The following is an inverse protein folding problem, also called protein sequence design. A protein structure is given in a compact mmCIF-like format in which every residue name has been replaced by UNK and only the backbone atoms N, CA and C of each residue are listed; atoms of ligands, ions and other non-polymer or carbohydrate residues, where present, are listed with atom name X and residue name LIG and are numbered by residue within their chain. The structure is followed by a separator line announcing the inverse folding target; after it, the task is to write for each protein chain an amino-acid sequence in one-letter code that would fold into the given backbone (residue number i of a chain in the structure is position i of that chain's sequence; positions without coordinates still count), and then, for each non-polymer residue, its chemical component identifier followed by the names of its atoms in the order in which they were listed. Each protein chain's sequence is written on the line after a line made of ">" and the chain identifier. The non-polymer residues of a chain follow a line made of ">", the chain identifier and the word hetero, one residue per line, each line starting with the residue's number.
data_IF_594742360580
#
_entry.id   IF_594742360580
#
_cell.length_a   1.000
_cell.length_b   1.000
_cell.length_c   1.000
_cell.angle_alpha   90.00
_cell.angle_beta   90.00
_cell.angle_gamma   90.00
#
_symmetry.space_group_name_H-M   'P 1'
#
loop_
_entity.id
_entity.type
_entity.pdbx_description
1 polymer ?
#
# COMPACT_ATOMS: atom_id res chain seq x y z
N UNK A 1 -3.52 -104.32 27.92
CA UNK A 1 -2.89 -103.99 29.07
C UNK A 1 -3.22 -102.72 29.74
N UNK A 2 -4.22 -102.29 30.92
CA UNK A 2 -4.57 -103.16 32.09
C UNK A 2 -5.03 -102.69 32.88
N UNK A 3 -6.36 -102.69 33.05
CA UNK A 3 -7.29 -103.16 34.11
C UNK A 3 -7.61 -101.82 35.12
N UNK A 4 -8.76 -101.68 35.79
CA UNK A 4 -9.68 -101.98 36.80
C UNK A 4 -9.35 -100.83 37.93
N UNK A 5 -10.83 -100.61 38.21
CA UNK A 5 -11.83 -100.94 38.70
C UNK A 5 -12.44 -100.34 39.75
N UNK A 6 -14.19 -99.71 40.10
CA UNK A 6 -14.66 -99.65 41.32
C UNK A 6 -14.64 -98.16 41.74
N UNK A 7 -15.29 -97.51 41.66
CA UNK A 7 -16.71 -97.60 42.39
C UNK A 7 -16.97 -96.98 44.48
N UNK A 8 -17.55 -95.68 44.44
CA UNK A 8 -18.26 -95.74 46.11
C UNK A 8 -18.64 -94.35 46.17
N UNK A 9 -20.12 -94.27 46.28
CA UNK A 9 -20.77 -93.43 47.08
C UNK A 9 -20.91 -93.18 48.11
N UNK A 10 -21.06 -91.97 48.81
CA UNK A 10 -22.12 -91.66 49.54
C UNK A 10 -22.41 -89.84 49.60
N UNK A 11 -23.58 -90.05 49.83
CA UNK A 11 -24.66 -88.85 50.24
C UNK A 11 -24.25 -87.54 50.86
N UNK A 12 -24.33 -86.57 50.73
CA UNK A 12 -24.12 -85.43 51.86
C UNK A 12 -24.96 -84.46 51.07
N UNK A 13 -25.82 -83.86 52.11
CA UNK A 13 -26.72 -82.80 51.29
C UNK A 13 -26.05 -81.61 51.48
N UNK A 14 -25.46 -80.84 50.73
CA UNK A 14 -25.91 -79.21 51.44
C UNK A 14 -26.15 -78.40 50.22
N UNK A 15 -27.30 -77.05 51.05
CA UNK A 15 -28.20 -76.20 50.24
C UNK A 15 -27.05 -75.24 49.44
N UNK A 16 -27.04 -75.12 48.02
CA UNK A 16 -26.51 -74.09 47.02
C UNK A 16 -27.15 -72.78 46.86
N UNK A 17 -27.12 -72.07 47.77
CA UNK A 17 -27.59 -71.18 47.41
C UNK A 17 -26.80 -70.06 46.20
N UNK A 18 -27.87 -69.58 45.48
CA UNK A 18 -27.21 -69.08 43.97
C UNK A 18 -26.43 -67.58 44.61
N UNK A 19 -25.28 -67.59 44.94
CA UNK A 19 -24.68 -65.92 45.13
C UNK A 19 -24.27 -65.89 43.63
N UNK A 20 -25.58 -65.10 43.21
CA UNK A 20 -25.25 -63.97 42.19
C UNK A 20 -24.03 -62.90 42.13
N UNK A 21 -23.32 -62.98 41.59
CA UNK A 21 -21.70 -61.95 41.82
C UNK A 21 -22.17 -60.77 41.69
N UNK A 22 -22.13 -59.98 42.65
CA UNK A 22 -22.60 -59.05 42.46
C UNK A 22 -21.73 -57.84 41.16
N UNK A 23 -22.73 -57.34 40.72
CA UNK A 23 -22.14 -56.60 39.45
C UNK A 23 -21.87 -55.44 39.99
N UNK A 24 -20.32 -55.18 40.18
CA UNK A 24 -19.01 -54.38 40.11
C UNK A 24 -20.24 -53.14 39.66
N UNK A 25 -20.79 -52.14 39.91
CA UNK A 25 -21.34 -51.08 39.62
C UNK A 25 -19.92 -50.47 39.26
N UNK A 26 -19.90 -50.66 37.55
CA UNK A 26 -18.90 -50.19 36.92
C UNK A 26 -19.08 -48.47 37.22
N UNK A 27 -18.75 -47.58 38.00
CA UNK A 27 -17.83 -46.07 37.93
C UNK A 27 -18.75 -45.47 37.02
N UNK A 28 -19.93 -44.96 37.15
CA UNK A 28 -20.65 -43.64 36.24
C UNK A 28 -19.70 -43.09 35.69
N UNK A 29 -19.86 -42.45 34.23
CA UNK A 29 -18.94 -41.70 33.40
C UNK A 29 -18.67 -40.02 34.15
N UNK A 30 -18.07 -39.08 34.38
CA UNK A 30 -18.04 -37.80 34.59
C UNK A 30 -16.92 -37.49 33.86
N UNK A 31 -17.56 -36.63 32.97
CA UNK A 31 -16.30 -36.10 31.31
C UNK A 31 -17.26 -34.67 31.76
N UNK A 32 -16.01 -33.86 31.32
CA UNK A 32 -16.10 -32.33 31.13
C UNK A 32 -15.93 -32.57 29.59
N UNK A 33 -17.02 -32.37 28.44
CA UNK A 33 -17.09 -32.44 27.13
C UNK A 33 -16.27 -31.00 26.63
N UNK A 34 -16.52 -29.86 27.06
CA UNK A 34 -16.65 -28.91 26.67
C UNK A 34 -16.32 -28.08 27.19
N UNK A 35 -14.99 -26.33 26.93
CA UNK A 35 -14.78 -25.32 27.51
C UNK A 35 -15.03 -24.53 26.76
N UNK A 36 -15.94 -23.67 26.65
CA UNK A 36 -16.00 -22.47 25.20
C UNK A 36 -16.02 -21.15 25.96
N UNK A 37 -14.71 -20.31 25.38
CA UNK A 37 -15.44 -19.06 25.69
C UNK A 37 -16.50 -18.15 24.45
N UNK A 38 -17.03 -17.68 24.80
CA UNK A 38 -18.39 -16.90 23.85
C UNK A 38 -17.25 -16.01 22.65
N UNK A 39 -18.70 -15.50 21.92
CA UNK A 39 -18.04 -14.55 21.21
C UNK A 39 -17.41 -13.73 21.60
N UNK A 40 -16.13 -13.58 20.58
CA UNK A 40 -15.10 -12.56 20.84
C UNK A 40 -15.57 -11.05 20.73
N UNK A 41 -15.08 -9.54 21.38
CA UNK A 41 -16.10 -9.07 20.98
C UNK A 41 -15.89 -8.05 19.50
N UNK A 42 -16.33 -7.14 19.14
CA UNK A 42 -16.65 -6.64 17.78
C UNK A 42 -15.43 -5.49 17.58
N UNK A 43 -14.46 -5.38 16.58
CA UNK A 43 -13.95 -4.70 16.42
C UNK A 43 -14.74 -3.11 15.64
N UNK A 44 -15.13 -2.36 16.65
CA UNK A 44 -16.39 -1.40 16.49
C UNK A 44 -15.95 -0.14 15.23
N UNK A 45 -14.35 0.13 15.43
CA UNK A 45 -13.89 0.96 14.72
C UNK A 45 -13.67 0.41 13.31
N UNK A 46 -13.71 -0.55 13.15
CA UNK A 46 -13.29 -0.91 11.83
C UNK A 46 -14.85 -1.71 10.74
N UNK A 47 -15.63 -1.47 11.42
CA UNK A 47 -16.89 -1.80 10.34
C UNK A 47 -17.60 -3.34 10.96
N UNK A 48 -18.70 -3.61 10.18
CA UNK A 48 -19.32 -4.93 10.56
C UNK A 48 -18.94 -5.87 10.30
N UNK A 49 -18.67 -6.93 11.41
CA UNK A 49 -18.37 -8.40 11.23
C UNK A 49 -16.78 -8.57 11.30
N UNK A 50 -16.33 -7.23 12.11
CA UNK A 50 -14.61 -7.85 12.25
C UNK A 50 -14.43 -7.92 13.73
N UNK A 51 -14.21 -9.21 14.27
CA UNK A 51 -14.02 -9.94 15.74
C UNK A 51 -12.96 -9.92 16.27
N UNK A 52 -12.48 -9.65 17.56
CA UNK A 52 -11.14 -9.77 17.90
C UNK A 52 -10.71 -11.40 18.03
N UNK A 53 -9.24 -12.16 18.30
CA UNK A 53 -9.46 -13.41 18.15
C UNK A 53 -8.75 -13.28 19.68
N UNK A 54 -7.79 -12.30 20.27
CA UNK A 54 -7.77 -12.65 21.64
C UNK A 54 -8.03 -11.08 22.24
N UNK A 55 -8.25 -11.48 23.42
CA UNK A 55 -8.75 -10.51 24.51
C UNK A 55 -8.02 -9.16 24.91
N UNK A 56 -8.12 -8.59 25.41
CA UNK A 56 -7.55 -7.61 26.81
C UNK A 56 -8.57 -7.04 27.16
N UNK A 57 -7.48 -5.96 28.29
CA UNK A 57 -7.86 -5.61 29.77
C UNK A 57 -8.87 -4.34 29.29
N UNK A 58 -9.94 -4.38 30.20
CA UNK A 58 -11.53 -4.04 29.76
C UNK A 58 -12.22 -4.25 28.78
N UNK A 59 -12.13 -5.76 27.94
CA UNK A 59 -13.16 -6.73 27.23
C UNK A 59 -14.09 -7.03 28.08
N UNK A 60 -15.49 -6.56 27.92
CA UNK A 60 -16.71 -6.92 28.66
C UNK A 60 -17.72 -7.55 27.98
N UNK A 61 -18.40 -8.32 28.67
CA UNK A 61 -19.61 -9.12 28.37
C UNK A 61 -19.32 -10.39 28.01
N UNK A 62 -17.66 -10.88 28.42
CA UNK A 62 -17.26 -11.79 28.11
C UNK A 62 -17.97 -13.40 28.44
N UNK A 63 -17.97 -14.47 27.87
CA UNK A 63 -19.16 -15.37 28.15
C UNK A 63 -17.76 -16.76 28.37
N UNK A 64 -18.30 -17.38 29.53
CA UNK A 64 -18.01 -19.20 29.30
C UNK A 64 -18.56 -20.22 29.37
N UNK A 65 -19.05 -21.03 28.39
CA UNK A 65 -19.58 -22.21 28.58
C UNK A 65 -19.26 -23.69 28.56
N UNK A 66 -19.52 -24.42 29.53
CA UNK A 66 -19.23 -25.34 29.92
C UNK A 66 -20.04 -26.27 29.49
N UNK A 67 -19.81 -27.40 29.00
CA UNK A 67 -20.79 -28.85 28.67
C UNK A 67 -19.75 -29.97 29.96
N UNK A 68 -20.86 -30.06 30.54
CA UNK A 68 -20.44 -31.78 31.57
C UNK A 68 -21.46 -33.07 31.09
N UNK A 69 -20.61 -34.30 30.82
CA UNK A 69 -21.83 -34.86 30.89
C UNK A 69 -21.35 -35.77 32.13
N UNK A 70 -22.82 -35.89 32.72
CA UNK A 70 -23.03 -36.58 34.15
C UNK A 70 -24.38 -37.80 34.29
N UNK A 71 -24.18 -39.01 34.48
CA UNK A 71 -24.95 -39.87 34.75
C UNK A 71 -25.63 -40.21 35.87
N UNK A 72 -24.98 -39.31 37.01
CA UNK A 72 -25.63 -39.10 38.55
C UNK A 72 -26.02 -37.66 38.57
N UNK A 73 -26.78 -37.33 37.87
CA UNK A 73 -27.74 -36.15 38.42
C UNK A 73 -26.72 -34.98 37.78
N UNK A 74 -27.22 -33.73 38.14
CA UNK A 74 -27.02 -32.21 37.45
C UNK A 74 -25.29 -32.18 38.69
N UNK A 75 -23.75 -32.00 37.93
CA UNK A 75 -22.87 -32.22 38.83
C UNK A 75 -22.80 -30.58 39.03
N UNK A 76 -22.05 -30.50 40.48
CA UNK A 76 -21.26 -28.81 40.41
C UNK A 76 -19.99 -28.65 40.14
N UNK A 77 -19.95 -27.16 39.42
CA UNK A 77 -19.18 -26.80 38.74
C UNK A 77 -18.42 -25.73 39.44
N UNK A 78 -16.76 -26.01 39.09
CA UNK A 78 -15.88 -24.86 39.57
C UNK A 78 -14.90 -24.33 38.41
N UNK A 79 -14.83 -23.28 38.07
CA UNK A 79 -13.91 -22.56 37.00
C UNK A 79 -12.99 -21.50 37.81
N UNK A 80 -11.91 -21.58 37.79
CA UNK A 80 -10.53 -20.78 37.60
C UNK A 80 -10.24 -19.80 37.13
N UNK A 81 -10.95 -18.52 37.51
CA UNK A 81 -10.92 -17.09 36.50
C UNK A 81 -10.15 -15.96 37.11
N UNK A 82 -9.54 -17.02 37.80
CA UNK A 82 -8.28 -15.67 38.70
C UNK A 82 -7.11 -15.31 37.36
N UNK A 83 -6.54 -15.97 36.73
CA UNK A 83 -5.82 -15.83 35.32
C UNK A 83 -6.33 -14.94 34.54
N UNK A 84 -7.66 -14.61 34.33
CA UNK A 84 -8.66 -13.52 33.57
C UNK A 84 -8.74 -11.93 34.58
N UNK A 85 -8.53 -11.81 35.82
CA UNK A 85 -8.84 -11.01 36.88
C UNK A 85 -9.66 -10.93 37.70
N UNK A 86 -10.01 -11.95 38.28
CA UNK A 86 -11.31 -12.66 39.30
C UNK A 86 -10.61 -13.56 40.18
N UNK A 87 -10.61 -12.34 41.47
CA UNK A 87 -10.20 -13.05 42.68
C UNK A 87 -11.20 -13.70 43.84
N UNK A 88 -11.77 -14.32 43.75
CA UNK A 88 -12.72 -15.55 44.19
C UNK A 88 -13.91 -16.11 43.52
N UNK A 89 -14.24 -17.27 43.86
CA UNK A 89 -15.29 -18.47 43.30
C UNK A 89 -16.37 -18.19 43.28
N UNK A 90 -17.05 -17.19 42.28
CA UNK A 90 -18.59 -17.52 42.18
C UNK A 90 -18.37 -18.83 41.20
N UNK A 91 -17.51 -20.37 41.45
CA UNK A 91 -17.56 -21.60 40.89
C UNK A 91 -19.13 -21.63 40.67
N UNK A 92 -20.06 -21.39 40.97
CA UNK A 92 -21.59 -21.35 40.64
C UNK A 92 -21.96 -20.68 39.92
N UNK A 93 -22.35 -21.38 38.46
CA UNK A 93 -22.28 -20.87 37.38
C UNK A 93 -23.85 -20.12 37.04
N UNK A 94 -24.22 -18.85 36.51
CA UNK A 94 -25.06 -17.69 36.47
C UNK A 94 -26.45 -18.26 36.24
N UNK A 95 -26.42 -19.48 34.86
CA UNK A 95 -27.48 -20.21 34.63
C UNK A 95 -26.54 -21.49 34.22
N UNK A 96 -27.45 -22.52 33.84
CA UNK A 96 -26.97 -23.94 33.71
C UNK A 96 -27.54 -25.03 34.69
N UNK A 97 -26.84 -26.35 34.09
CA UNK A 97 -27.46 -27.65 35.18
C UNK A 97 -28.30 -27.79 34.62
N UNK A 98 -29.43 -27.66 33.61
CA UNK A 98 -30.59 -28.53 33.50
C UNK A 98 -30.57 -28.62 32.07
N UNK A 99 -30.41 -29.84 31.15
CA UNK A 99 -30.82 -30.72 29.55
C UNK A 99 -32.28 -30.55 29.46
N UNK A 100 -33.50 -29.80 29.25
CA UNK A 100 -34.36 -30.20 29.09
C UNK A 100 -34.74 -31.14 28.08
N UNK A 101 -33.85 -31.62 27.42
CA UNK A 101 -33.62 -33.23 26.19
C UNK A 101 -33.23 -34.33 27.15
N UNK A 102 -33.11 -34.66 28.66
CA UNK A 102 -32.54 -35.78 29.06
C UNK A 102 -34.08 -36.95 28.36
N UNK A 103 -33.28 -38.06 27.74
CA UNK A 103 -34.51 -38.74 27.43
C UNK A 103 -33.62 -40.01 27.63
N UNK A 104 -34.50 -40.81 28.44
CA UNK A 104 -34.82 -42.01 29.58
C UNK A 104 -35.35 -43.14 28.49
N UNK A 105 -34.91 -44.18 28.53
CA UNK A 105 -35.06 -45.60 28.05
C UNK A 105 -34.73 -46.62 28.84
N UNK A 106 -35.61 -47.56 29.80
CA UNK A 106 -35.32 -48.72 30.52
C UNK A 106 -34.23 -48.23 31.60
N UNK A 107 -34.72 -46.53 31.97
CA UNK A 107 -33.62 -46.36 33.34
C UNK A 107 -32.38 -45.56 32.98
N UNK A 108 -31.77 -45.85 31.71
CA UNK A 108 -30.90 -45.18 31.36
C UNK A 108 -30.97 -43.94 30.62
N UNK A 109 -30.09 -43.14 31.08
CA UNK A 109 -30.12 -41.37 30.32
C UNK A 109 -29.29 -41.23 29.31
N UNK A 110 -30.25 -41.16 27.83
CA UNK A 110 -29.10 -40.92 26.57
C UNK A 110 -28.41 -40.03 26.53
N UNK A 111 -28.87 -38.84 26.97
CA UNK A 111 -28.35 -37.40 27.02
C UNK A 111 -28.12 -36.56 28.23
N UNK A 112 -27.24 -36.84 28.74
CA UNK A 112 -26.16 -36.91 29.81
C UNK A 112 -25.35 -35.81 30.11
N UNK A 113 -25.84 -34.41 29.04
CA UNK A 113 -25.17 -33.29 29.08
C UNK A 113 -25.90 -32.26 29.70
N UNK A 114 -24.74 -31.14 30.60
CA UNK A 114 -25.55 -30.18 31.46
C UNK A 114 -24.05 -29.04 30.99
N UNK A 115 -25.15 -28.03 30.53
CA UNK A 115 -24.52 -26.66 30.22
C UNK A 115 -24.34 -25.98 31.41
N UNK A 116 -23.34 -24.88 31.33
CA UNK A 116 -23.24 -24.18 32.34
C UNK A 116 -22.71 -22.92 31.62
N UNK A 117 -22.95 -21.71 32.37
CA UNK A 117 -22.75 -20.31 31.94
C UNK A 117 -21.94 -19.47 32.67
N UNK A 118 -21.31 -18.98 32.55
CA UNK A 118 -20.02 -17.78 33.20
C UNK A 118 -20.44 -16.04 32.24
N UNK A 119 -21.61 -16.07 32.92
CA UNK A 119 -22.03 -14.11 32.18
C UNK A 119 -22.39 -13.23 32.96
N UNK A 120 -22.18 -11.71 32.99
CA UNK A 120 -21.11 -11.29 32.16
C UNK A 120 -19.24 -11.41 32.82
N UNK A 121 -18.47 -11.30 32.30
CA UNK A 121 -16.93 -11.32 32.28
C UNK A 121 -16.56 -10.25 31.83
N UNK A 122 -16.00 -9.66 32.62
CA UNK A 122 -14.98 -8.42 32.16
C UNK A 122 -13.58 -8.43 32.15
N UNK A 123 -12.53 -8.66 31.33
CA UNK A 123 -11.02 -8.94 31.46
C UNK A 123 -10.46 -7.75 32.76
N UNK A 124 -10.12 -8.22 33.46
CA UNK A 124 -9.59 -7.46 34.84
C UNK A 124 -8.39 -6.44 33.65
N UNK A 125 -8.16 -4.88 34.80
CA UNK A 125 -6.93 -3.75 34.28
C UNK A 125 -5.89 -4.25 34.10
N UNK A 126 -5.48 -5.08 35.46
CA UNK A 126 -4.14 -5.50 35.69
C UNK A 126 -3.86 -6.63 35.00
N UNK A 127 -4.87 -7.93 34.25
CA UNK A 127 -4.23 -8.64 33.88
C UNK A 127 -3.04 -8.60 32.65
N UNK A 128 -2.46 -9.39 32.74
CA UNK A 128 -0.63 -9.11 32.18
C UNK A 128 -0.91 -10.08 30.90
N UNK A 129 0.10 -9.70 30.10
CA UNK A 129 -0.54 -10.22 28.93
C UNK A 129 0.01 -11.77 29.01
N UNK A 130 -0.13 -12.42 27.60
CA UNK A 130 0.24 -13.96 27.04
C UNK A 130 -0.90 -14.99 27.40
N UNK A 131 -0.44 -16.43 27.57
CA UNK A 131 -1.66 -17.53 27.06
C UNK A 131 -1.97 -17.60 28.82
N UNK A 132 -3.45 -17.61 28.92
CA UNK A 132 -4.25 -18.02 29.82
C UNK A 132 -4.86 -18.99 29.95
N UNK A 133 -4.81 -19.61 31.05
CA UNK A 133 -5.31 -21.24 31.15
C UNK A 133 -6.19 -20.99 32.06
N UNK A 134 -8.08 -20.94 31.42
CA UNK A 134 -9.15 -21.43 32.46
C UNK A 134 -9.20 -22.81 32.52
N UNK A 135 -9.24 -23.42 33.97
CA UNK A 135 -9.12 -24.75 34.39
C UNK A 135 -10.66 -24.75 34.97
N UNK A 136 -11.72 -26.11 34.67
CA UNK A 136 -12.74 -26.42 35.38
C UNK A 136 -12.71 -27.65 35.87
N UNK A 137 -12.89 -27.72 37.38
CA UNK A 137 -13.46 -28.97 37.71
C UNK A 137 -14.99 -29.17 37.80
N UNK A 138 -15.27 -30.13 37.62
CA UNK A 138 -16.98 -31.16 37.56
C UNK A 138 -16.84 -32.10 38.56
N UNK A 139 -17.73 -32.19 39.81
CA UNK A 139 -17.91 -33.40 41.08
C UNK A 139 -19.49 -33.21 41.14
N UNK A 140 -19.41 -34.81 40.97
CA UNK A 140 -20.75 -35.71 40.37
C UNK A 140 -21.37 -35.21 42.36
N UNK A 141 -22.76 -36.10 41.45
CA UNK A 141 -23.10 -36.56 43.68
C UNK A 141 -22.89 -37.60 44.39
N UNK A 142 -22.20 -38.00 43.67
CA UNK A 142 -21.30 -39.63 44.18
C UNK A 142 -19.54 -38.64 44.82
N UNK A 143 -19.38 -37.64 44.15
CA UNK A 143 -18.57 -37.25 44.55
C UNK A 143 -16.99 -37.67 43.56
N UNK A 144 -17.44 -38.48 42.28
CA UNK A 144 -16.72 -38.40 40.72
C UNK A 144 -16.13 -37.32 40.63
N UNK A 145 -14.64 -36.79 40.24
CA UNK A 145 -14.41 -35.81 39.90
C UNK A 145 -13.84 -35.52 37.87
N UNK A 146 -13.92 -34.52 36.86
CA UNK A 146 -13.62 -34.23 36.01
C UNK A 146 -13.36 -32.96 35.83
N UNK A 147 -11.78 -33.16 34.91
CA UNK A 147 -11.57 -31.62 35.29
C UNK A 147 -11.69 -31.38 33.17
N UNK A 148 -11.45 -29.94 33.14
CA UNK A 148 -11.54 -29.31 32.05
C UNK A 148 -10.47 -28.45 31.71
N UNK A 149 -10.16 -28.06 30.74
CA UNK A 149 -9.24 -26.64 30.83
C UNK A 149 -9.96 -26.17 29.11
N UNK A 150 -9.74 -24.58 28.88
CA UNK A 150 -9.59 -24.08 27.40
C UNK A 150 -8.46 -22.62 27.84
N UNK A 151 -8.11 -21.91 26.87
CA UNK A 151 -6.94 -20.98 26.56
C UNK A 151 -7.31 -20.15 25.78
N UNK A 152 -6.60 -18.70 26.47
CA UNK A 152 -6.80 -17.26 26.28
C UNK A 152 -5.64 -16.53 25.66
N UNK A 153 -5.67 -15.66 25.05
CA UNK A 153 -4.42 -14.98 24.76
C UNK A 153 -5.12 -13.50 25.46
N UNK A 154 -3.97 -12.89 26.19
CA UNK A 154 -4.38 -11.98 26.43
C UNK A 154 -3.51 -10.88 25.84
N UNK A 155 -3.74 -9.69 25.26
CA UNK A 155 -3.18 -8.81 25.05
C UNK A 155 -3.47 -7.46 24.76
N UNK A 156 -2.54 -6.96 25.96
CA UNK A 156 -2.49 -5.20 26.35
C UNK A 156 -1.78 -4.31 25.31
N UNK A 157 -0.75 -4.71 24.33
CA UNK A 157 -0.04 -3.89 23.88
C UNK A 157 -0.36 -3.61 22.81
N UNK A 158 -0.56 -1.93 22.17
CA UNK A 158 -1.10 -1.73 21.16
C UNK A 158 0.16 -1.77 19.59
N UNK A 159 -0.07 -2.11 18.80
CA UNK A 159 0.33 -2.49 17.77
C UNK A 159 1.49 -1.24 16.88
N UNK A 160 2.53 -1.13 16.75
CA UNK A 160 2.77 0.20 16.28
C UNK A 160 3.26 -0.19 14.67
N UNK A 161 3.53 0.64 14.09
CA UNK A 161 3.60 0.16 12.28
C UNK A 161 4.49 1.68 11.98
N UNK A 162 5.60 1.76 11.42
CA UNK A 162 6.02 2.94 10.58
C UNK A 162 6.75 2.27 8.91
N UNK A 163 6.32 3.60 8.06
CA UNK A 163 6.65 3.20 6.43
C UNK A 163 7.77 4.10 6.28
N UNK A 164 8.92 3.75 6.35
CA UNK A 164 10.29 4.14 6.13
C UNK A 164 10.85 4.47 4.72
N UNK A 165 10.69 3.45 3.81
CA UNK A 165 10.57 4.42 1.85
C UNK A 165 9.03 3.90 1.53
N UNK A 166 8.46 4.88 0.46
CA UNK A 166 8.36 4.51 -0.45
C UNK A 166 8.78 4.80 -2.05
N UNK A 167 9.53 3.50 -3.04
CA UNK A 167 9.76 3.83 -3.85
C UNK A 167 9.09 3.61 -4.95
N UNK A 168 9.68 3.84 -6.48
CA UNK A 168 8.62 3.37 -7.50
C UNK A 168 9.60 2.45 -8.50
N UNK A 169 9.11 1.38 -9.30
CA UNK A 169 9.34 0.72 -10.33
C UNK A 169 9.58 1.66 -11.60
N UNK A 170 9.37 2.55 -11.77
CA UNK A 170 9.44 3.33 -12.74
C UNK A 170 9.47 4.89 -12.41
N UNK A 171 10.40 6.04 -13.31
CA UNK A 171 9.84 7.26 -12.97
C UNK A 171 10.19 8.14 -14.35
N UNK A 172 9.28 8.89 -14.55
CA UNK A 172 7.90 9.36 -13.21
C UNK A 172 6.79 7.72 -13.31
N UNK A 173 6.15 7.91 -12.20
CA UNK A 173 5.21 6.79 -11.97
C UNK A 173 4.40 7.63 -12.79
N UNK A 174 3.54 6.30 -13.39
CA UNK A 174 2.09 6.16 -14.00
C UNK A 174 0.81 4.98 -13.49
N UNK A 175 -0.09 4.93 -13.42
CA UNK A 175 -1.23 4.16 -13.22
C UNK A 175 -0.76 2.75 -14.10
N UNK A 176 -0.77 1.87 -12.97
CA UNK A 176 -0.51 0.65 -12.95
C UNK A 176 1.10 0.10 -13.58
N UNK A 177 1.78 1.46 -13.19
CA UNK A 177 3.32 0.76 -12.41
C UNK A 177 3.18 0.55 -10.80
N UNK A 178 4.18 -0.77 -10.51
CA UNK A 178 4.05 -1.03 -9.26
C UNK A 178 5.53 0.20 -8.26
N UNK A 179 4.53 -0.01 -7.37
CA UNK A 179 4.89 1.07 -6.06
C UNK A 179 5.30 -0.11 -4.68
N UNK A 180 6.91 0.04 -4.40
CA UNK A 180 7.46 -0.33 -3.17
C UNK A 180 6.94 0.05 -1.85
N UNK A 181 6.63 -0.59 -0.85
CA UNK A 181 6.52 0.00 0.47
C UNK A 181 7.71 -0.89 1.44
N UNK A 182 8.46 -0.46 2.00
CA UNK A 182 8.64 -0.76 3.32
C UNK A 182 9.16 -0.16 4.48
N UNK A 183 9.22 -1.15 5.61
CA UNK A 183 9.04 -0.50 7.12
C UNK A 183 9.27 -1.23 8.62
N UNK A 184 8.55 -0.88 9.55
CA UNK A 184 8.32 -1.93 10.53
C UNK A 184 7.44 -2.08 10.89
N UNK A 185 6.51 -2.87 11.38
CA UNK A 185 6.15 -3.25 12.53
C UNK A 185 6.57 -3.54 13.95
N UNK A 186 5.84 -3.03 15.23
CA UNK A 186 6.79 -3.56 16.21
C UNK A 186 5.19 -3.74 17.31
N UNK A 187 5.26 -3.95 18.88
CA UNK A 187 4.22 -4.03 19.80
C UNK A 187 3.28 -4.89 19.80
N UNK A 188 3.53 -5.93 18.54
CA UNK A 188 2.27 -6.95 18.47
C UNK A 188 2.06 -8.02 19.07
N UNK A 189 1.50 -7.99 20.13
CA UNK A 189 1.34 -8.54 21.37
C UNK A 189 0.50 -10.31 20.98
N UNK A 190 -0.08 -9.95 19.56
CA UNK A 190 -0.83 -10.62 18.85
C UNK A 190 -1.09 -10.38 17.07
N UNK A 191 -1.13 -11.04 16.39
CA UNK A 191 -0.90 -11.17 14.66
C UNK A 191 -1.82 -9.83 14.24
N UNK A 192 -0.83 -8.99 14.03
CA UNK A 192 -1.29 -8.00 12.73
C UNK A 192 -1.53 -7.99 11.81
N UNK A 193 -2.82 -7.32 11.57
CA UNK A 193 -3.76 -7.74 10.46
C UNK A 193 -4.54 -6.20 9.58
N UNK A 194 -3.62 -6.16 8.49
CA UNK A 194 -3.69 -4.92 7.40
C UNK A 194 -5.26 -4.49 7.32
N UNK A 195 -5.88 -3.54 7.61
CA UNK A 195 -7.22 -2.63 7.42
C UNK A 195 -7.52 -2.57 5.90
N UNK A 196 -6.82 -1.74 5.82
CA UNK A 196 -6.80 -1.00 5.03
C UNK A 196 -5.65 -0.05 4.15
N UNK A 197 -5.40 0.02 2.95
CA UNK A 197 -4.22 1.24 2.26
C UNK A 197 -4.55 2.09 1.37
N UNK A 198 -4.75 3.33 1.83
CA UNK A 198 -4.98 4.55 0.98
C UNK A 198 -3.94 5.10 0.41
N UNK A 199 -4.17 5.33 -0.71
CA UNK A 199 -3.26 6.36 -2.08
C UNK A 199 -4.15 7.63 -2.08
N UNK A 200 -3.07 8.42 -1.94
CA UNK A 200 -4.00 10.44 -1.94
C UNK A 200 -2.65 10.87 -2.79
N UNK A 201 -3.44 11.39 -3.83
CA UNK A 201 -2.22 11.97 -4.37
C UNK A 201 -2.71 13.38 -4.39
N UNK A 202 -1.44 14.49 -4.12
CA UNK A 202 -1.75 16.27 -3.92
C UNK A 202 -0.92 16.85 -5.35
N UNK A 203 -1.65 17.87 -4.92
CA UNK A 203 -0.65 19.13 -6.26
C UNK A 203 0.03 20.23 -5.47
N UNK A 204 1.11 20.76 -5.99
CA UNK A 204 1.79 21.46 -5.25
C UNK A 204 1.53 22.31 -4.05
N UNK A 205 0.29 22.64 -4.29
CA UNK A 205 -0.70 23.49 -3.50
C UNK A 205 -1.14 22.68 -2.13
N UNK A 206 -0.98 21.38 -1.92
CA UNK A 206 -0.98 20.65 -1.03
C UNK A 206 -2.50 20.62 -1.11
N UNK A 207 -3.52 20.29 -2.15
CA UNK A 207 -4.91 20.15 -2.18
C UNK A 207 -4.62 18.51 -3.11
N UNK A 208 -5.87 17.60 -2.17
CA UNK A 208 -5.72 16.37 -2.60
C UNK A 208 -6.59 16.57 -4.53
N UNK A 209 -5.84 16.17 -4.94
CA UNK A 209 -6.30 15.98 -6.63
C UNK A 209 -7.10 14.28 -6.91
N UNK A 210 -6.49 13.34 -6.14
CA UNK A 210 -6.82 12.02 -6.24
C UNK A 210 -7.09 11.53 -4.62
N UNK A 211 -7.78 10.52 -4.42
CA UNK A 211 -7.92 9.62 -3.36
C UNK A 211 -8.63 8.31 -3.66
N UNK A 212 -8.11 7.34 -3.69
CA UNK A 212 -8.73 5.92 -3.84
C UNK A 212 -10.02 5.69 -2.80
N UNK A 213 -11.21 5.42 -3.11
CA UNK A 213 -12.64 4.81 -2.62
C UNK A 213 -11.95 3.70 -2.23
N UNK A 214 -12.25 3.60 -1.11
CA UNK A 214 -11.95 1.72 -0.30
C UNK A 214 -10.69 1.43 -0.17
N UNK A 215 -9.39 2.46 -0.37
CA UNK A 215 -7.84 2.01 -0.29
C UNK A 215 -7.72 1.21 -1.57
N UNK A 216 -5.94 1.30 -1.62
CA UNK A 216 -5.85 0.03 -2.62
C UNK A 216 -6.12 -1.41 -1.63
N UNK A 217 -7.36 -2.08 -2.29
CA UNK A 217 -7.61 -3.26 -1.52
C UNK A 217 -6.37 -4.54 -2.02
N UNK A 218 -6.54 -4.44 -3.17
CA UNK A 218 -4.96 -4.88 -4.16
C UNK A 218 -3.77 -4.70 -3.65
N UNK A 219 -3.67 -5.47 -1.88
CA UNK A 219 -2.32 -5.36 -1.36
C UNK A 219 -2.17 -5.71 0.09
N UNK A 220 -3.55 -5.77 0.61
CA UNK A 220 -2.93 -5.59 1.99
C UNK A 220 -2.69 -6.65 2.60
N UNK A 221 -3.69 -8.01 2.00
CA UNK A 221 -2.73 -9.27 2.22
C UNK A 221 -1.26 -9.77 1.96
N UNK A 222 -0.97 -9.13 0.90
CA UNK A 222 0.74 -9.55 0.84
C UNK A 222 1.46 -8.28 1.86
N UNK A 223 0.78 -7.30 2.49
CA UNK A 223 1.95 -6.39 3.22
C UNK A 223 1.84 -7.41 4.97
N UNK A 224 0.19 -7.62 4.99
CA UNK A 224 -0.36 -8.92 6.47
C UNK A 224 0.45 -10.06 6.16
N UNK A 225 0.65 -10.58 5.05
CA UNK A 225 1.73 -12.07 5.29
C UNK A 225 3.57 -11.43 5.15
N UNK A 226 3.81 -10.33 4.51
CA UNK A 226 5.22 -9.75 4.92
C UNK A 226 5.53 -9.56 5.99
N UNK A 227 4.78 -8.53 6.94
CA UNK A 227 5.05 -8.84 8.10
C UNK A 227 5.19 -9.85 9.43
N UNK A 228 3.82 -10.92 8.98
CA UNK A 228 3.79 -12.22 9.46
C UNK A 228 4.67 -13.22 9.21
N UNK A 229 5.59 -13.05 8.45
CA UNK A 229 7.08 -13.38 7.64
C UNK A 229 8.24 -13.38 8.29
N UNK A 230 7.98 -12.20 9.14
CA UNK A 230 9.61 -11.40 9.30
C UNK A 230 9.23 -11.36 10.77
N UNK A 231 10.37 -12.06 11.38
CA UNK A 231 10.71 -12.29 12.76
C UNK A 231 10.93 -11.13 13.62
N UNK A 232 11.60 -9.97 13.25
CA UNK A 232 11.61 -8.66 13.78
C UNK A 232 10.09 -7.32 13.14
N UNK A 233 9.49 -8.10 12.45
CA UNK A 233 8.23 -7.39 12.11
C UNK A 233 8.64 -6.37 10.53
N UNK A 234 9.67 -5.82 10.26
CA UNK A 234 10.17 -5.47 9.18
C UNK A 234 9.16 -6.08 7.94
N UNK A 235 9.15 -4.92 6.91
CA UNK A 235 8.82 -5.53 5.66
C UNK A 235 9.37 -4.67 4.70
N UNK A 236 10.23 -5.19 3.81
CA UNK A 236 10.70 -4.66 2.38
C UNK A 236 10.52 -4.49 1.11
N UNK A 237 10.38 -3.54 0.27
CA UNK A 237 9.97 -3.84 -0.84
C UNK A 237 8.40 -4.39 -1.05
N UNK A 238 7.46 -4.18 -0.49
CA UNK A 238 6.42 -5.13 -0.43
C UNK A 238 5.37 -3.93 -1.51
N UNK A 239 5.25 -5.10 -2.90
CA UNK A 239 4.82 -4.35 -3.97
C UNK A 239 3.06 -4.16 -4.16
N UNK A 240 3.05 -2.96 -4.78
CA UNK A 240 1.84 -2.35 -4.70
C UNK A 240 1.44 -1.71 -6.30
N UNK A 241 0.04 -2.05 -7.00
CA UNK A 241 -0.26 -1.46 -8.25
C UNK A 241 -0.98 -0.36 -8.28
N UNK A 242 -0.10 0.73 -8.74
CA UNK A 242 -0.74 2.23 -8.52
C UNK A 242 -1.92 2.73 -9.14
N UNK A 243 -2.72 2.83 -8.62
CA UNK A 243 -4.18 3.35 -9.07
C UNK A 243 -4.75 4.96 -9.27
N UNK A 244 -4.95 5.13 -10.14
CA UNK A 244 -5.20 6.34 -10.49
C UNK A 244 -6.27 6.49 -11.15
N UNK A 245 -7.68 6.38 -10.75
CA UNK A 245 -9.26 6.00 -11.61
C UNK A 245 -10.01 7.21 -11.02
N UNK A 246 -10.77 7.88 -11.77
CA UNK A 246 -10.38 7.98 -13.41
C UNK A 246 -9.81 9.47 -13.77
N UNK A 247 -8.50 9.65 -13.94
CA UNK A 247 -7.73 10.64 -14.27
C UNK A 247 -6.25 9.88 -14.60
N UNK A 248 -5.25 11.18 -15.00
CA UNK A 248 -4.30 11.16 -15.29
C UNK A 248 -3.47 12.21 -14.00
N UNK A 249 -4.37 11.63 -12.62
CA UNK A 249 -3.69 12.53 -11.61
C UNK A 249 -2.29 12.13 -10.82
N UNK A 250 -1.70 11.20 -11.43
CA UNK A 250 -0.09 10.85 -10.96
C UNK A 250 0.80 12.03 -11.89
N UNK A 251 0.12 12.64 -12.90
CA UNK A 251 0.82 13.08 -13.79
C UNK A 251 1.22 14.44 -13.94
N UNK A 252 0.09 15.13 -12.68
CA UNK A 252 -0.13 16.48 -12.29
C UNK A 252 0.00 16.40 -10.46
N UNK A 253 0.11 15.41 -9.95
CA UNK A 253 0.94 15.48 -8.76
C UNK A 253 2.00 15.68 -8.12
N UNK A 254 2.18 16.63 -7.41
CA UNK A 254 3.53 16.69 -6.45
C UNK A 254 3.92 15.78 -5.40
N UNK A 255 3.24 14.95 -4.72
CA UNK A 255 3.38 14.24 -4.47
C UNK A 255 2.06 13.04 -3.94
N UNK A 256 2.76 11.89 -3.28
CA UNK A 256 1.74 10.83 -3.18
C UNK A 256 2.02 10.52 -1.43
N UNK A 257 0.98 10.01 -1.24
CA UNK A 257 0.64 10.22 0.44
C UNK A 257 0.01 8.67 0.91
N UNK A 258 1.11 7.72 1.52
CA UNK A 258 0.15 6.42 1.36
C UNK A 258 -0.15 6.40 2.72
N UNK A 259 -1.44 5.81 3.28
CA UNK A 259 -2.11 5.65 4.82
C UNK A 259 -2.08 4.13 5.21
N UNK A 260 -1.71 3.69 6.07
CA UNK A 260 -1.80 2.10 6.71
C UNK A 260 -3.00 2.25 7.20
N UNK A 261 -4.14 1.76 7.59
CA UNK A 261 -4.72 1.62 8.70
C UNK A 261 -4.69 -0.24 9.30
N UNK A 262 -4.29 -0.71 10.17
CA UNK A 262 -4.33 -2.34 10.64
C UNK A 262 -4.64 -2.73 12.27
N UNK A 263 -4.83 -3.56 12.35
CA UNK A 263 -5.25 -3.71 13.91
C UNK A 263 -4.68 -5.29 14.40
N UNK A 264 -4.77 -5.51 15.51
CA UNK A 264 -3.90 -6.85 16.08
C UNK A 264 -5.34 -7.49 16.38
N UNK A 265 -4.79 -8.68 17.10
CA UNK A 265 -5.90 -9.66 17.62
C UNK A 265 -6.98 -9.54 18.43
N UNK A 266 -6.30 -8.08 19.87
CA UNK A 266 -7.42 -8.13 20.68
C UNK A 266 -8.01 -6.48 20.44
N UNK A 267 -7.80 -6.33 18.62
CA UNK A 267 -8.50 -4.97 18.03
C UNK A 267 -7.83 -3.75 18.63
N UNK A 268 -6.53 -3.54 19.12
CA UNK A 268 -6.00 -2.53 19.14
C UNK A 268 -6.21 -2.02 17.72
N UNK A 269 -6.42 -0.73 17.10
CA UNK A 269 -6.24 -0.40 15.54
C UNK A 269 -5.27 1.03 15.83
N UNK A 270 -4.06 1.07 14.78
CA UNK A 270 -3.06 2.09 14.42
C UNK A 270 -3.31 2.24 13.41
N UNK A 271 -2.76 3.74 12.57
CA UNK A 271 -2.52 4.20 11.74
C UNK A 271 -1.29 4.94 11.28
N UNK A 272 -0.74 4.81 10.24
CA UNK A 272 0.30 5.56 9.92
C UNK A 272 0.48 6.29 8.38
N UNK A 273 1.15 7.05 8.22
CA UNK A 273 1.60 7.77 6.77
C UNK A 273 2.42 8.21 6.29
N UNK A 274 3.03 7.71 5.30
CA UNK A 274 3.94 8.56 4.32
C UNK A 274 3.82 9.26 3.46
N UNK A 275 4.07 10.54 3.66
CA UNK A 275 4.14 11.51 1.90
C UNK A 275 5.55 11.23 0.80
N UNK A 276 5.89 11.22 -0.02
CA UNK A 276 6.85 11.01 -0.72
C UNK A 276 6.70 12.09 -2.08
N UNK A 277 7.35 12.97 -2.66
CA UNK A 277 7.12 13.72 -3.60
C UNK A 277 7.59 12.47 -4.99
N UNK A 278 6.70 13.09 -5.83
CA UNK A 278 6.27 11.96 -7.14
C UNK A 278 7.91 12.42 -7.59
N UNK A 279 8.58 10.95 -8.33
CA UNK A 279 9.99 11.54 -8.65
C UNK A 279 9.66 12.00 -9.93
N UNK A 280 9.97 13.26 -10.22
CA UNK A 280 10.34 13.70 -11.71
C UNK A 280 11.69 13.58 -12.10
N UNK A 281 12.29 12.75 -13.75
CA UNK A 281 12.91 12.77 -13.72
C UNK A 281 14.04 14.34 -14.13
N UNK A 282 14.88 14.83 -13.73
CA UNK A 282 16.39 15.65 -14.14
C UNK A 282 15.36 17.07 -14.36
N UNK A 283 14.16 17.42 -14.08
CA UNK A 283 13.64 18.81 -14.32
C UNK A 283 13.09 18.91 -15.64
N UNK A 284 13.23 17.75 -16.46
CA UNK A 284 13.27 17.50 -17.80
C UNK A 284 11.50 17.25 -18.40
N UNK A 285 11.18 18.27 -19.39
CA UNK A 285 9.84 18.04 -19.50
C UNK A 285 9.70 16.75 -20.43
N UNK A 286 8.95 15.65 -19.68
CA UNK A 286 8.18 14.21 -19.98
C UNK A 286 6.93 14.17 -20.82
N UNK A 287 6.78 13.88 -21.73
CA UNK A 287 5.40 12.87 -21.97
C UNK A 287 4.71 12.04 -21.18
N UNK A 288 3.36 11.94 -21.22
CA UNK A 288 2.47 11.44 -20.10
C UNK A 288 2.11 10.23 -21.21
N UNK A 289 1.41 9.10 -20.98
CA UNK A 289 0.70 8.02 -21.07
C UNK A 289 2.01 6.33 -21.95
N UNK A 290 1.29 6.32 -22.66
CA UNK A 290 1.54 4.76 -23.09
C UNK A 290 3.03 4.91 -23.96
N UNK A 291 3.25 5.85 -24.04
CA UNK A 291 4.42 6.38 -25.27
C UNK A 291 5.21 7.25 -24.61
N UNK A 292 5.39 7.14 -23.46
CA UNK A 292 6.06 8.17 -22.49
C UNK A 292 7.61 8.22 -22.73
N UNK A 293 8.20 9.16 -22.62
CA UNK A 293 10.03 8.63 -22.64
C UNK A 293 10.73 8.21 -21.03
N UNK A 294 11.20 7.39 -21.34
CA UNK A 294 12.17 6.25 -20.76
C UNK A 294 12.93 6.66 -20.45
N UNK A 295 14.45 6.02 -19.83
CA UNK A 295 15.58 6.49 -20.33
C UNK A 295 16.01 6.95 -21.35
N UNK A 296 15.24 7.07 -22.60
CA UNK A 296 15.21 7.60 -24.13
C UNK A 296 14.45 8.72 -24.16
N UNK A 297 14.95 9.38 -24.74
CA UNK A 297 13.92 10.89 -25.25
C UNK A 297 12.99 10.28 -26.01
N UNK A 298 11.81 11.40 -25.74
CA UNK A 298 10.37 10.62 -26.25
C UNK A 298 11.01 11.10 -28.27
N UNK A 299 11.04 12.04 -28.35
CA UNK A 299 11.28 12.06 -30.14
C UNK A 299 11.91 11.09 -30.80
N UNK A 300 13.24 10.21 -30.65
CA UNK A 300 13.71 9.56 -30.12
C UNK A 300 12.83 7.89 -30.58
N UNK A 301 11.93 7.75 -29.68
CA UNK A 301 11.46 6.61 -29.38
C UNK A 301 9.94 6.37 -30.16
N UNK A 302 9.46 8.10 -30.29
CA UNK A 302 8.38 7.95 -31.21
C UNK A 302 8.84 7.72 -32.97
N UNK A 303 9.88 8.40 -33.14
CA UNK A 303 10.58 7.92 -34.42
C UNK A 303 10.96 6.45 -34.87
N UNK A 304 10.99 5.17 -33.77
CA UNK A 304 11.27 4.32 -34.19
C UNK A 304 9.95 3.85 -33.99
N UNK A 305 9.03 4.02 -33.23
CA UNK A 305 7.82 3.24 -33.36
C UNK A 305 7.19 3.65 -34.40
N UNK A 306 7.30 5.23 -35.50
CA UNK A 306 6.24 5.49 -36.68
C UNK A 306 7.13 4.71 -37.45
N UNK A 307 8.47 4.52 -37.18
CA UNK A 307 9.38 3.50 -38.65
C UNK A 307 8.79 2.10 -38.63
N UNK A 308 8.61 1.14 -37.12
CA UNK A 308 8.18 0.25 -37.07
C UNK A 308 6.90 -0.32 -37.86
N UNK A 309 6.22 1.05 -37.92
CA UNK A 309 4.76 0.81 -38.16
C UNK A 309 4.34 1.36 -39.32
N UNK A 310 5.84 1.70 -40.05
CA UNK A 310 5.45 2.22 -41.47
C UNK A 310 5.95 0.86 -42.51
N UNK A 311 5.18 1.03 -43.76
CA UNK A 311 5.17 0.61 -44.43
C UNK A 311 6.58 -0.27 -45.26
N UNK A 312 7.09 0.97 -44.80
CA UNK A 312 8.61 1.54 -45.40
C UNK A 312 9.96 0.80 -44.91
N UNK A 313 9.36 0.80 -43.48
CA UNK A 313 10.26 1.03 -42.25
C UNK A 313 10.93 2.51 -42.07
N UNK A 314 10.48 3.16 -42.65
CA UNK A 314 11.00 4.68 -42.26
C UNK A 314 9.98 5.76 -42.19
N UNK A 315 10.51 6.98 -41.83
CA UNK A 315 9.59 8.35 -41.85
C UNK A 315 9.98 9.49 -42.44
N UNK A 316 9.08 9.91 -42.80
CA UNK A 316 9.44 11.34 -43.62
C UNK A 316 9.21 12.28 -42.66
N UNK A 317 10.05 12.89 -42.41
CA UNK A 317 9.77 14.18 -41.56
C UNK A 317 9.64 15.58 -41.81
N UNK A 318 8.61 16.40 -41.35
CA UNK A 318 8.11 17.72 -41.56
C UNK A 318 8.43 18.71 -40.53
N UNK A 319 9.64 19.66 -40.79
CA UNK A 319 10.00 20.54 -39.59
C UNK A 319 9.68 22.13 -40.24
N UNK A 320 9.15 22.55 -39.71
CA UNK A 320 8.69 24.22 -39.29
C UNK A 320 9.80 24.55 -38.19
N UNK A 321 10.22 26.11 -38.82
CA UNK A 321 11.16 26.66 -37.73
C UNK A 321 12.22 26.18 -36.85
N UNK A 322 11.83 26.07 -35.85
CA UNK A 322 13.13 25.73 -34.51
C UNK A 322 13.43 24.17 -34.61
N UNK A 323 11.51 23.79 -35.14
CA UNK A 323 12.08 22.47 -35.27
C UNK A 323 12.98 21.50 -36.20
N UNK A 324 13.55 22.44 -36.98
CA UNK A 324 14.21 21.96 -38.14
C UNK A 324 15.54 21.71 -37.11
N UNK A 325 16.00 22.35 -36.38
CA UNK A 325 17.11 22.91 -35.49
C UNK A 325 17.33 21.61 -34.76
N UNK A 326 16.33 21.42 -33.77
CA UNK A 326 15.51 20.25 -33.26
C UNK A 326 16.00 19.03 -34.05
N UNK A 327 15.43 18.68 -35.49
CA UNK A 327 15.37 17.51 -35.99
C UNK A 327 16.78 17.31 -36.59
N UNK A 328 17.67 17.97 -36.79
CA UNK A 328 19.18 18.40 -37.08
C UNK A 328 20.25 17.65 -35.26
N UNK A 329 19.03 18.36 -34.54
CA UNK A 329 20.12 17.84 -33.37
C UNK A 329 19.59 16.25 -33.08
N UNK A 330 18.50 15.95 -33.45
CA UNK A 330 18.38 14.42 -33.20
C UNK A 330 18.98 13.61 -34.02
N UNK A 331 19.01 13.70 -35.20
CA UNK A 331 19.79 12.79 -36.45
C UNK A 331 21.30 12.67 -35.43
N UNK A 332 21.93 14.16 -35.18
CA UNK A 332 23.50 13.57 -34.57
C UNK A 332 23.47 12.84 -33.60
N UNK A 333 21.99 12.74 -32.47
CA UNK A 333 21.67 12.31 -31.49
C UNK A 333 21.98 10.48 -31.83
N UNK A 334 20.90 10.00 -33.04
CA UNK A 334 20.55 9.00 -32.96
C UNK A 334 22.01 8.02 -33.93
N UNK A 335 22.64 8.91 -34.18
CA UNK A 335 24.36 8.35 -35.11
C UNK A 335 23.83 8.24 -36.42
N UNK A 336 24.61 8.99 -37.24
CA UNK A 336 23.98 9.02 -38.28
C UNK A 336 23.59 7.65 -39.29
N UNK A 337 24.17 6.27 -38.89
CA UNK A 337 23.68 5.38 -39.28
C UNK A 337 22.35 4.95 -39.00
N UNK A 338 21.93 5.08 -37.91
CA UNK A 338 20.52 4.51 -37.53
C UNK A 338 19.54 5.64 -38.00
N UNK A 339 19.90 6.90 -38.02
CA UNK A 339 19.12 7.94 -38.91
C UNK A 339 18.41 7.20 -40.23
N UNK A 340 19.60 7.27 -40.87
CA UNK A 340 19.91 6.49 -42.38
C UNK A 340 18.62 5.19 -42.50
N UNK A 341 18.38 4.68 -41.17
CA UNK A 341 17.88 3.34 -41.23
C UNK A 341 16.60 3.75 -41.50
N UNK A 342 15.85 5.11 -40.08
CA UNK A 342 14.77 5.06 -39.68
C UNK A 342 14.15 6.58 -40.54
N UNK A 343 15.31 7.22 -41.15
CA UNK A 343 14.13 8.13 -41.43
C UNK A 343 14.18 8.01 -43.36
N UNK A 344 13.22 8.37 -44.44
CA UNK A 344 13.21 8.38 -45.58
C UNK A 344 13.87 9.95 -46.32
N UNK A 345 12.95 10.55 -45.77
CA UNK A 345 13.03 12.41 -46.29
C UNK A 345 12.90 13.19 -44.73
N UNK A 346 13.80 14.54 -45.09
CA UNK A 346 13.65 15.49 -44.15
C UNK A 346 13.15 16.92 -45.05
N UNK A 347 12.04 17.53 -44.88
CA UNK A 347 11.30 18.92 -45.15
C UNK A 347 11.25 19.88 -44.35
N UNK A 348 12.31 20.26 -44.20
CA UNK A 348 12.48 21.88 -43.95
C UNK A 348 11.54 22.87 -44.46
N UNK A 349 10.81 23.91 -43.55
CA UNK A 349 9.88 25.25 -43.45
C UNK A 349 10.23 26.06 -42.76
N UNK A 350 11.21 27.05 -43.12
CA UNK A 350 11.46 28.12 -42.79
C UNK A 350 12.15 28.06 -41.74
N UNK A 351 13.42 27.09 -41.30
CA UNK A 351 13.94 27.00 -40.40
C UNK A 351 15.32 27.71 -40.58
N UNK A 352 15.92 28.35 -39.22
CA UNK A 352 16.78 29.41 -39.31
C UNK A 352 18.18 29.02 -39.34
N UNK A 353 18.44 28.70 -40.69
CA UNK A 353 19.94 27.25 -40.17
C UNK A 353 21.16 28.19 -39.59
N UNK A 354 21.15 29.65 -39.86
CA UNK A 354 22.49 30.50 -39.52
C UNK A 354 21.48 31.64 -38.54
N UNK A 355 20.06 31.54 -37.92
CA UNK A 355 19.58 32.59 -36.95
C UNK A 355 18.44 32.92 -37.74
N UNK A 356 18.43 34.18 -37.03
CA UNK A 356 17.17 34.43 -37.07
C UNK A 356 17.20 36.03 -36.60
N UNK A 357 17.96 37.25 -37.53
CA UNK A 357 17.91 38.90 -36.88
C UNK A 357 17.33 39.38 -36.01
N UNK A 358 15.87 38.89 -36.47
CA UNK A 358 14.41 39.26 -35.29
C UNK A 358 14.39 38.59 -34.05
N UNK A 359 15.11 38.15 -33.28
CA UNK A 359 15.39 37.72 -32.57
C UNK A 359 16.00 38.36 -31.10
N UNK A 360 16.73 39.40 -32.14
CA UNK A 360 17.75 40.47 -31.07
C UNK A 360 16.79 41.45 -30.69
N UNK A 361 15.84 42.03 -31.59
CA UNK A 361 14.50 42.88 -31.40
C UNK A 361 13.51 42.11 -30.31
N UNK A 362 13.31 40.58 -30.40
CA UNK A 362 12.56 40.23 -29.40
C UNK A 362 13.06 40.24 -27.85
N UNK A 363 14.14 39.87 -27.69
CA UNK A 363 15.03 39.61 -26.76
C UNK A 363 15.29 41.45 -25.86
N UNK A 364 15.56 42.48 -26.77
CA UNK A 364 16.03 43.53 -26.14
C UNK A 364 14.53 44.17 -26.29
N UNK A 365 13.64 44.48 -26.91
CA UNK A 365 12.53 45.41 -27.17
C UNK A 365 11.30 44.42 -26.99
N UNK A 366 11.04 43.28 -26.40
CA UNK A 366 9.95 42.43 -26.57
C UNK A 366 9.05 42.67 -27.36
N UNK A 367 9.49 42.55 -28.86
CA UNK A 367 8.64 44.15 -29.39
C UNK A 367 7.49 43.04 -30.34
N UNK A 368 6.46 43.96 -30.81
CA UNK A 368 5.01 43.58 -31.30
C UNK A 368 4.96 43.28 -32.94
N UNK A 369 6.20 43.17 -33.98
CA UNK A 369 6.37 43.09 -34.89
C UNK A 369 6.92 41.74 -35.77
N UNK A 370 6.31 40.77 -36.26
CA UNK A 370 6.09 40.39 -37.43
C UNK A 370 6.97 38.40 -37.52
N UNK A 371 6.93 38.16 -36.48
CA UNK A 371 6.63 36.77 -36.89
C UNK A 371 5.20 35.64 -36.47
N UNK A 372 4.41 34.62 -37.51
CA UNK A 372 2.95 34.83 -37.77
C UNK A 372 2.26 34.85 -36.50
N UNK A 373 1.14 35.97 -36.93
CA UNK A 373 -0.11 36.49 -35.85
C UNK A 373 -0.11 35.13 -34.56
N UNK A 374 -0.13 34.38 -35.23
CA UNK A 374 -0.64 32.66 -34.50
C UNK A 374 -0.10 32.50 -33.02
N UNK A 375 0.68 32.84 -32.71
CA UNK A 375 1.76 31.79 -31.35
C UNK A 375 1.64 32.37 -30.03
N UNK A 376 2.08 33.41 -30.03
CA UNK A 376 2.34 34.50 -29.10
C UNK A 376 1.72 36.11 -28.63
N UNK A 377 2.00 36.76 -29.63
CA UNK A 377 1.39 38.17 -29.82
C UNK A 377 0.67 38.58 -29.69
N UNK A 378 -0.85 37.93 -28.98
CA UNK A 378 -2.26 38.37 -28.75
C UNK A 378 -2.20 38.44 -27.20
N UNK A 379 -1.32 38.06 -26.24
CA UNK A 379 -1.69 37.73 -24.76
C UNK A 379 -0.29 38.68 -24.14
N UNK A 380 0.15 38.73 -24.43
CA UNK A 380 1.77 39.55 -23.39
C UNK A 380 2.14 40.44 -23.87
N UNK A 381 2.44 41.40 -22.77
CA UNK A 381 2.84 42.83 -22.82
C UNK A 381 4.54 42.80 -23.00
N UNK A 382 4.72 43.18 -23.68
CA UNK A 382 6.69 43.61 -23.87
C UNK A 382 7.60 43.53 -22.61
N UNK A 383 6.82 43.69 -21.81
CA UNK A 383 8.22 43.55 -20.31
C UNK A 383 7.33 41.97 -20.18
N UNK A 384 6.52 41.10 -20.13
CA UNK A 384 6.32 39.58 -20.31
C UNK A 384 7.19 39.19 -21.37
N UNK A 385 7.18 39.52 -22.49
CA UNK A 385 7.90 39.17 -23.57
C UNK A 385 9.31 39.00 -22.99
N UNK A 386 9.67 40.08 -22.78
CA UNK A 386 11.52 40.26 -22.57
C UNK A 386 11.49 39.57 -21.19
N UNK A 387 10.64 39.19 -20.36
CA UNK A 387 11.14 38.18 -19.06
C UNK A 387 10.62 36.83 -19.75
N UNK A 388 10.02 36.51 -20.52
CA UNK A 388 10.15 35.03 -21.34
C UNK A 388 11.19 34.69 -21.90
N UNK A 389 11.34 35.47 -22.68
CA UNK A 389 12.64 35.77 -23.86
C UNK A 389 14.01 35.10 -23.01
N UNK A 390 14.06 36.50 -22.27
CA UNK A 390 15.46 35.72 -20.71
C UNK A 390 15.52 35.08 -20.44
N UNK A 391 14.42 34.04 -20.24
CA UNK A 391 14.36 33.01 -19.47
C UNK A 391 14.47 31.85 -20.37
N UNK A 392 14.10 31.94 -21.13
CA UNK A 392 14.12 30.77 -22.82
C UNK A 392 15.03 30.21 -23.11
N UNK A 393 16.11 29.66 -22.90
CA UNK A 393 17.41 28.87 -23.48
C UNK A 393 17.39 29.31 -24.79
N UNK A 394 16.08 28.01 -25.76
CA UNK A 394 15.92 28.00 -27.03
C UNK A 394 15.35 29.37 -27.80
N UNK A 395 15.31 30.74 -27.20
CA UNK A 395 15.53 32.22 -27.75
C UNK A 395 16.95 32.31 -28.17
N UNK A 396 17.66 32.02 -27.62
CA UNK A 396 19.51 32.07 -27.81
C UNK A 396 19.88 31.31 -29.07
N UNK A 397 19.08 30.20 -29.16
CA UNK A 397 19.13 29.52 -30.08
C UNK A 397 19.12 29.81 -31.66
N UNK A 398 17.86 31.01 -31.72
CA UNK A 398 17.71 31.48 -33.12
C UNK A 398 18.58 32.96 -32.78
N UNK A 399 19.29 33.37 -32.64
CA UNK A 399 20.11 34.64 -32.66
C UNK A 399 20.95 34.18 -33.57
N UNK A 400 21.35 35.20 -34.40
CA UNK A 400 22.25 35.02 -35.88
C UNK A 400 24.08 34.41 -35.38
N UNK A 401 23.84 33.18 -36.33
CA UNK A 401 25.16 32.55 -35.89
C UNK A 401 26.73 33.76 -36.41
N UNK A 402 27.81 33.56 -36.43
CA UNK A 402 28.42 34.21 -36.91
C UNK A 402 28.84 34.13 -38.18
N UNK A 403 28.29 32.54 -39.12
CA UNK A 403 28.14 32.35 -40.22
C UNK A 403 26.87 33.15 -40.96
N UNK A 404 26.02 33.64 -40.16
CA UNK A 404 24.84 34.42 -40.76
C UNK A 404 25.67 35.45 -41.68
N UNK A 405 26.64 36.24 -40.96
CA UNK A 405 26.92 37.61 -41.89
C UNK A 405 27.84 36.96 -42.74
N UNK A 406 28.12 35.89 -43.26
CA UNK A 406 29.23 35.36 -44.62
C UNK A 406 27.47 35.57 -45.58
N UNK A 407 26.33 35.70 -45.00
CA UNK A 407 25.39 35.27 -46.50
C UNK A 407 24.78 36.80 -45.91
N UNK A 408 24.73 37.38 -45.20
CA UNK A 408 24.10 38.51 -44.94
C UNK A 408 25.12 39.99 -44.65
N UNK A 409 25.24 41.18 -45.15
CA UNK A 409 26.32 42.14 -44.94
C UNK A 409 25.17 43.36 -44.55
N UNK A 410 24.09 43.35 -43.93
CA UNK A 410 23.61 44.21 -43.54
C UNK A 410 23.64 44.78 -41.97
N UNK A 411 23.88 45.27 -41.54
CA UNK A 411 23.96 45.39 -40.05
C UNK A 411 22.79 44.92 -39.40
N UNK A 412 22.68 44.36 -38.30
CA UNK A 412 21.67 43.63 -37.20
C UNK A 412 21.12 44.09 -36.29
N UNK A 413 21.88 45.20 -36.16
CA UNK A 413 21.84 46.51 -35.17
C UNK A 413 22.39 47.95 -35.23
N UNK A 414 21.61 48.62 -35.28
CA UNK A 414 22.25 50.19 -35.32
C UNK A 414 21.90 51.42 -34.57
N UNK A 415 22.59 51.94 -33.78
CA UNK A 415 22.43 52.60 -33.02
C UNK A 415 22.21 54.15 -33.15
N UNK A 416 21.24 55.07 -32.84
CA UNK A 416 21.07 55.93 -33.25
C UNK A 416 21.86 57.30 -33.20
N UNK A 417 22.12 58.33 -33.38
CA UNK A 417 23.22 59.27 -32.94
C UNK A 417 23.18 60.20 -31.69
N UNK A 418 22.19 59.34 -30.68
CA UNK A 418 21.44 60.26 -29.68
C UNK A 418 22.70 60.45 -28.65
N UNK A 419 22.82 61.57 -27.67
CA UNK A 419 23.63 61.58 -26.41
C UNK A 419 23.47 60.47 -25.53
N UNK A 420 21.83 59.59 -25.64
CA UNK A 420 21.44 58.11 -25.07
C UNK A 420 22.57 57.10 -25.14
N UNK A 421 22.87 57.03 -26.26
CA UNK A 421 23.33 55.97 -27.20
C UNK A 421 24.86 56.21 -27.06
N UNK A 422 25.45 57.37 -26.78
CA UNK A 422 26.60 57.57 -26.81
C UNK A 422 28.24 56.27 -26.46
N UNK A 423 27.84 55.77 -24.96
CA UNK A 423 28.25 54.78 -24.55
C UNK A 423 28.75 53.58 -25.43
N UNK A 424 27.15 53.29 -25.83
CA UNK A 424 26.85 51.81 -27.06
C UNK A 424 27.60 52.24 -28.23
N UNK A 425 27.73 53.36 -28.83
CA UNK A 425 28.40 53.73 -29.75
C UNK A 425 30.01 53.66 -29.61
N UNK A 426 30.86 54.06 -28.48
CA UNK A 426 31.59 54.02 -28.56
C UNK A 426 31.99 53.03 -28.07
N UNK A 427 31.54 51.96 -27.43
CA UNK A 427 32.18 50.11 -26.96
C UNK A 427 31.68 49.05 -28.36
N UNK A 428 31.08 49.34 -29.09
CA UNK A 428 30.16 48.65 -29.86
C UNK A 428 30.42 48.94 -31.37
N UNK A 429 30.73 50.35 -31.88
CA UNK A 429 30.33 50.81 -32.80
C UNK A 429 29.18 51.66 -33.30
N UNK A 430 28.88 52.05 -34.10
CA UNK A 430 27.29 52.54 -34.93
C UNK A 430 26.39 51.52 -35.73
N UNK A 431 27.44 50.54 -35.48
CA UNK A 431 26.20 49.29 -36.49
C UNK A 431 27.00 47.79 -35.83
N UNK A 432 26.35 46.68 -35.43
CA UNK A 432 26.74 45.67 -35.34
C UNK A 432 26.38 44.61 -36.74
N UNK A 433 27.97 44.32 -37.03
CA UNK A 433 27.47 43.52 -38.63
C UNK A 433 28.47 42.49 -38.56
N UNK A 434 28.95 41.79 -37.16
CA UNK A 434 29.42 40.39 -36.63
C UNK A 434 29.24 39.58 -36.03
N UNK A 435 29.21 38.50 -36.07
CA UNK A 435 29.05 37.39 -34.67
C UNK A 435 29.68 37.68 -33.39
N UNK A 436 31.05 38.24 -33.15
CA UNK A 436 31.68 38.13 -32.31
C UNK A 436 31.15 39.72 -31.28
N UNK A 437 30.44 40.93 -32.03
CA UNK A 437 30.40 42.11 -31.31
C UNK A 437 28.97 41.72 -30.92
N UNK A 438 28.49 41.10 -32.19
CA UNK A 438 26.90 40.79 -31.44
C UNK A 438 26.56 39.95 -30.08
N UNK A 439 27.79 38.61 -30.54
CA UNK A 439 27.57 38.43 -28.85
C UNK A 439 28.18 39.25 -27.82
N UNK A 440 29.21 39.90 -27.95
CA UNK A 440 29.54 40.99 -27.09
C UNK A 440 28.12 41.92 -26.45
N UNK A 441 27.87 42.54 -27.23
CA UNK A 441 26.34 42.91 -27.43
C UNK A 441 25.41 42.43 -26.46
N UNK A 442 24.88 41.52 -26.41
CA UNK A 442 23.94 40.84 -26.02
C UNK A 442 24.22 40.30 -24.51
N UNK A 443 25.46 40.01 -24.55
CA UNK A 443 26.00 39.60 -23.14
C UNK A 443 25.77 40.91 -22.32
N UNK A 444 26.14 41.84 -22.68
CA UNK A 444 26.22 43.38 -21.85
C UNK A 444 24.61 43.69 -22.11
N UNK A 445 23.92 43.22 -22.95
CA UNK A 445 22.40 43.96 -22.16
C UNK A 445 21.88 43.42 -21.47
#
# INVERSE_FOLDING_TARGET
>A
MHTRAQVFWPFFFSLVFFIFPSLVQASSPLYVAQVRIGDLPMISTLGYGMYQTTLKAGDANQQITINVQSWQGVPTISADLSQIGFLSPTTTPLSGGNNPYHFYINGADYYPDYFFKFWPLTIGADVPDGLKTISVIATDAVGNVATGSTKIIIDNVPPTISLTDISFSVVPPQKGDVMYLSGLSDGTGSVLTIYQIRETLWDALGNPIFGSSGGIDYGKNLLTTAIASSVDGSFTRVPFILNDSPSNALSIAASIKITITAYDGSGHVVTTSLVVPVPIPDGRIYYSGDLRATSSPYISQELRRLAKSSKTGKVTIVAHSNGGLMTKALIQKLVDTEAAKLIDKIIFIAVPQAGTPQAISAILHGYEQGLPKDWLSVFLSPETARTLTANMPSAYNLLPSANYFTYVDNPVVKFDDSDFLAAFRARYGSTIHDGAQLKNFIADA
#
